data_IF_214260699615
#
_entry.id   IF_214260699615
#
_cell.length_a   1.000
_cell.length_b   1.000
_cell.length_c   1.000
_cell.angle_alpha   90.00
_cell.angle_beta   90.00
_cell.angle_gamma   90.00
#
_symmetry.space_group_name_H-M   'P 1'
#
loop_
_entity.id
_entity.type
_entity.pdbx_description
1 polymer ?
#
# COMPACT_ATOMS: atom_id res chain seq x y z
N UNK A 1 3.97 28.40 5.78
CA UNK A 1 3.17 27.24 5.81
C UNK A 1 3.61 26.20 4.23
N UNK A 2 3.16 25.04 4.69
CA UNK A 2 3.67 23.75 3.64
C UNK A 2 2.92 23.62 2.93
N UNK A 3 2.99 22.74 2.06
CA UNK A 3 2.19 21.84 0.87
C UNK A 3 1.27 21.14 1.49
N UNK A 4 1.38 20.64 2.65
CA UNK A 4 0.88 19.48 3.24
C UNK A 4 -1.03 19.20 3.99
N UNK A 5 -1.40 18.94 3.41
CA UNK A 5 -3.26 18.88 4.22
C UNK A 5 -3.40 17.71 4.48
N UNK A 6 -2.70 16.47 4.37
CA UNK A 6 -3.15 15.23 4.75
C UNK A 6 -2.20 14.56 5.01
N UNK A 7 -2.71 13.79 6.52
CA UNK A 7 -0.78 12.92 6.55
C UNK A 7 -2.29 11.52 7.20
N UNK A 8 -1.40 10.48 6.69
CA UNK A 8 -1.85 9.16 6.48
C UNK A 8 -0.98 7.97 7.52
N UNK A 9 -1.45 7.33 8.81
CA UNK A 9 -0.44 6.54 9.65
C UNK A 9 -1.48 5.67 9.72
N UNK A 10 -0.97 4.92 10.26
CA UNK A 10 -1.48 3.39 10.92
C UNK A 10 -0.10 3.14 12.00
N UNK A 11 -0.82 2.39 13.50
CA UNK A 11 0.25 1.44 13.97
C UNK A 11 0.69 0.50 13.03
N UNK A 12 2.52 0.09 13.84
CA UNK A 12 2.49 -1.57 13.13
C UNK A 12 1.60 -2.97 13.66
N UNK A 13 1.21 -3.06 12.34
CA UNK A 13 0.72 -4.72 12.58
C UNK A 13 2.10 -5.69 12.68
N UNK A 14 1.90 -6.98 13.53
CA UNK A 14 2.59 -7.49 13.82
C UNK A 14 1.97 -9.08 13.59
N UNK A 15 2.38 -9.67 12.70
CA UNK A 15 2.64 -11.07 12.38
C UNK A 15 3.75 -11.79 12.21
N UNK A 16 3.51 -13.40 11.93
CA UNK A 16 5.00 -14.13 12.32
C UNK A 16 6.38 -13.68 11.97
N UNK A 17 5.89 -13.51 10.66
CA UNK A 17 7.08 -12.72 9.62
C UNK A 17 7.88 -11.34 10.87
N UNK A 18 6.89 -10.35 11.24
CA UNK A 18 7.36 -9.26 11.84
C UNK A 18 7.96 -9.51 12.71
N UNK A 19 7.83 -10.27 13.52
CA UNK A 19 7.83 -10.58 15.31
C UNK A 19 9.18 -11.87 15.07
N UNK A 20 9.64 -12.05 13.71
CA UNK A 20 10.92 -12.49 14.01
C UNK A 20 11.94 -11.82 13.76
N UNK A 21 11.72 -10.88 12.91
CA UNK A 21 12.38 -9.85 11.77
C UNK A 21 13.27 -9.07 13.53
N UNK A 22 11.66 -8.81 13.97
CA UNK A 22 12.06 -7.65 15.68
C UNK A 22 13.04 -8.60 16.56
N UNK A 23 12.41 -9.32 16.76
CA UNK A 23 13.35 -10.44 17.77
C UNK A 23 15.10 -10.44 17.26
N UNK A 24 15.26 -10.52 15.61
CA UNK A 24 16.72 -10.90 14.81
C UNK A 24 17.29 -9.00 14.91
N UNK A 25 16.07 -7.98 14.76
CA UNK A 25 16.81 -6.69 14.97
C UNK A 25 17.18 -6.76 16.48
N UNK A 26 16.35 -6.56 17.66
CA UNK A 26 16.91 -6.66 18.66
C UNK A 26 17.75 -6.93 19.41
N UNK A 27 18.08 -8.75 19.14
CA UNK A 27 19.95 -9.18 19.20
C UNK A 27 21.11 -8.44 18.34
N UNK A 28 20.72 -7.74 17.15
CA UNK A 28 21.60 -7.59 15.96
C UNK A 28 22.08 -6.31 17.05
N UNK A 29 21.61 -5.46 17.90
CA UNK A 29 21.83 -3.77 17.56
C UNK A 29 21.58 -3.55 19.01
N UNK A 30 21.16 -4.54 20.30
CA UNK A 30 20.75 -4.14 21.95
C UNK A 30 19.92 -3.14 21.71
N UNK A 31 18.78 -3.11 21.19
CA UNK A 31 17.39 -1.99 21.12
C UNK A 31 16.58 -3.24 21.62
N UNK A 32 15.31 -2.36 22.19
CA UNK A 32 13.90 -3.05 22.55
C UNK A 32 13.11 -2.44 21.65
N UNK A 33 11.95 -3.50 21.33
CA UNK A 33 10.82 -2.71 20.73
C UNK A 33 9.72 -3.12 21.69
N UNK A 34 9.25 -1.82 21.81
CA UNK A 34 7.88 -2.23 22.57
C UNK A 34 6.48 -2.17 22.23
N UNK A 35 5.84 -2.64 22.58
CA UNK A 35 4.29 -2.71 21.97
C UNK A 35 3.57 -2.16 23.25
N UNK A 36 3.08 -0.53 22.97
CA UNK A 36 2.24 0.10 23.82
C UNK A 36 1.07 -0.43 24.05
N UNK A 37 0.84 0.20 25.03
CA UNK A 37 -1.33 -0.17 25.57
C UNK A 37 -1.89 0.55 23.68
N UNK A 38 -3.35 0.38 24.30
CA UNK A 38 -4.18 1.18 23.34
C UNK A 38 -4.39 2.29 24.14
N UNK A 39 -4.29 2.33 25.04
CA UNK A 39 -4.39 3.57 25.82
C UNK A 39 -3.33 4.69 24.92
N UNK A 40 -2.25 4.10 25.35
CA UNK A 40 -0.89 5.06 25.36
C UNK A 40 -1.09 4.99 23.50
N UNK A 41 -1.27 4.19 22.13
CA UNK A 41 -1.47 4.59 21.14
C UNK A 41 -2.37 5.72 21.02
N UNK A 42 -3.53 5.66 21.42
CA UNK A 42 -4.64 6.70 21.40
C UNK A 42 -4.45 8.34 22.07
N UNK A 43 -3.58 8.43 23.03
CA UNK A 43 -2.96 9.17 23.51
C UNK A 43 -1.88 9.96 23.07
N UNK A 44 -0.90 8.95 22.05
CA UNK A 44 0.29 9.44 21.32
C UNK A 44 -0.79 10.39 20.16
N UNK A 45 -1.51 9.35 19.03
CA UNK A 45 -2.09 9.76 18.02
C UNK A 45 -2.87 11.18 18.26
N UNK A 46 -3.70 11.15 19.61
CA UNK A 46 -4.34 12.51 19.52
C UNK A 46 -3.37 13.87 19.61
N UNK A 47 -2.05 13.43 20.41
CA UNK A 47 -1.09 14.60 20.44
C UNK A 47 -0.72 14.74 19.21
N UNK A 48 -0.46 13.91 18.48
CA UNK A 48 -0.07 14.14 17.38
C UNK A 48 -0.88 15.19 16.22
N UNK A 49 -2.20 14.10 16.18
CA UNK A 49 -3.42 15.12 15.49
C UNK A 49 -3.60 16.83 16.09
N UNK A 50 -3.32 17.11 17.45
CA UNK A 50 -3.15 18.50 17.45
C UNK A 50 -1.96 18.99 17.47
N UNK A 51 -1.01 18.50 16.89
CA UNK A 51 0.48 18.74 16.55
C UNK A 51 0.25 19.42 15.27
N UNK A 52 -0.69 18.33 14.32
CA UNK A 52 -0.54 18.33 13.10
C UNK A 52 -1.70 19.39 12.52
N UNK A 53 -2.80 20.15 13.28
CA UNK A 53 -4.03 20.49 13.30
C UNK A 53 -3.27 22.31 13.18
N UNK A 54 -2.29 22.44 14.22
CA UNK A 54 -1.49 24.11 13.74
C UNK A 54 -0.66 24.06 13.08
N UNK A 55 -0.71 23.04 12.01
CA UNK A 55 0.06 23.13 10.89
C UNK A 55 -0.92 23.28 9.40
N UNK A 56 -2.16 22.83 9.79
CA UNK A 56 -3.39 22.85 8.80
C UNK A 56 -3.51 21.45 8.37
N UNK A 57 -2.85 20.34 8.97
CA UNK A 57 -2.56 18.99 8.46
C UNK A 57 -3.97 18.40 9.31
N UNK A 58 -4.85 17.75 8.15
CA UNK A 58 -5.50 16.41 8.94
C UNK A 58 -4.77 15.14 8.96
N UNK A 59 -5.19 15.04 10.12
CA UNK A 59 -4.48 13.29 10.64
C UNK A 59 -5.67 12.25 10.10
N UNK A 60 -5.45 11.03 9.22
CA UNK A 60 -5.86 9.90 8.86
C UNK A 60 -5.58 8.25 9.56
N UNK A 61 -6.58 7.98 10.18
CA UNK A 61 -5.78 6.47 10.78
C UNK A 61 -6.25 5.49 9.71
N UNK A 62 -5.14 4.37 9.51
CA UNK A 62 -5.72 3.37 8.10
C UNK A 62 -5.60 1.82 9.35
N UNK A 63 -7.32 1.41 8.84
CA UNK A 63 -7.28 0.03 9.60
C UNK A 63 -6.99 0.07 11.15
N UNK A 64 -7.27 1.39 11.75
CA UNK A 64 -7.38 1.22 13.09
C UNK A 64 -8.47 2.45 13.88
N UNK A 65 -9.91 1.99 13.64
CA UNK A 65 -10.97 2.68 13.99
C UNK A 65 -10.92 2.85 15.41
N UNK A 66 -10.09 2.51 16.21
CA UNK A 66 -10.22 3.09 17.55
C UNK A 66 -10.08 4.26 18.00
N UNK A 67 -8.76 4.64 17.09
CA UNK A 67 -8.11 5.77 16.93
C UNK A 67 -9.38 6.92 16.15
N UNK A 68 -10.41 6.57 15.63
CA UNK A 68 -11.22 7.73 14.75
C UNK A 68 -12.04 8.57 15.59
N UNK A 69 -12.18 10.03 15.64
CA UNK A 69 -13.32 10.68 16.27
C UNK A 69 -12.97 12.02 15.57
N UNK A 70 -13.22 13.09 16.55
CA UNK A 70 -13.22 14.34 16.17
C UNK A 70 -12.13 14.72 15.32
N UNK A 71 -10.43 14.46 15.96
CA UNK A 71 -9.56 14.49 15.81
C UNK A 71 -8.71 14.24 14.37
N UNK A 72 -9.10 12.73 14.45
CA UNK A 72 -8.47 11.93 13.17
C UNK A 72 -9.76 11.25 12.63
N UNK A 73 -9.71 11.15 11.17
CA UNK A 73 -10.44 10.46 10.36
C UNK A 73 -10.14 9.30 9.56
N UNK A 74 -10.88 8.61 9.50
CA UNK A 74 -11.21 7.04 8.46
C UNK A 74 -10.08 7.20 7.43
N UNK A 75 -9.03 6.52 7.38
CA UNK A 75 -8.20 6.39 5.61
C UNK A 75 -8.71 5.85 5.24
N UNK A 76 -8.26 5.88 3.62
CA UNK A 76 -8.58 5.65 2.71
C UNK A 76 -7.26 5.87 1.69
N UNK A 77 -6.43 4.48 1.77
CA UNK A 77 -5.26 4.60 1.43
C UNK A 77 -5.17 5.02 -0.44
N UNK A 78 -6.50 4.18 -0.89
CA UNK A 78 -6.89 4.68 -2.52
C UNK A 78 -8.42 5.22 -2.28
N UNK A 79 -8.21 6.44 -2.08
CA UNK A 79 -9.89 7.13 -1.95
C UNK A 79 -10.14 7.93 -3.31
N UNK A 80 -10.97 7.01 -4.18
CA UNK A 80 -11.81 7.47 -5.08
C UNK A 80 -12.61 8.87 -5.10
N UNK A 81 -12.92 9.47 -4.04
CA UNK A 81 -13.23 10.67 -3.94
C UNK A 81 -12.45 11.99 -4.51
N UNK A 82 -11.12 11.80 -3.60
CA UNK A 82 -9.47 12.61 -3.71
C UNK A 82 -9.27 11.89 -5.45
N UNK A 83 -9.84 11.16 -5.98
CA UNK A 83 -9.53 10.48 -6.99
C UNK A 83 -10.09 11.31 -8.13
N UNK A 84 -11.46 11.41 -7.49
CA UNK A 84 -13.08 12.28 -8.70
C UNK A 84 -12.45 13.82 -8.68
N UNK A 85 -12.12 14.37 -7.47
CA UNK A 85 -12.02 15.58 -7.32
C UNK A 85 -10.88 16.39 -7.73
N UNK A 86 -9.23 15.53 -7.87
CA UNK A 86 -8.44 15.83 -8.71
C UNK A 86 -8.14 15.80 -10.45
N UNK A 87 -8.79 14.81 -10.42
CA UNK A 87 -8.64 14.05 -12.17
C UNK A 87 -9.58 13.86 -13.00
N UNK A 88 -10.90 13.77 -12.46
CA UNK A 88 -12.35 13.75 -13.15
C UNK A 88 -13.14 14.46 -12.22
N UNK A 89 -13.40 15.80 -12.59
CA UNK A 89 -14.40 16.80 -12.04
C UNK A 89 -15.82 16.33 -12.39
N UNK A 90 -15.70 15.87 -13.44
CA UNK A 90 -17.11 15.79 -14.24
C UNK A 90 -17.93 14.23 -13.75
N UNK A 91 -17.16 14.30 -12.81
CA UNK A 91 -17.93 13.14 -12.44
C UNK A 91 -16.57 11.21 -12.69
N UNK A 92 -16.40 10.45 -11.21
CA UNK A 92 -15.21 9.52 -11.41
C UNK A 92 -16.42 8.14 -10.57
N UNK A 93 -16.96 7.39 -11.42
CA UNK A 93 -17.30 5.61 -10.95
C UNK A 93 -16.35 5.08 -9.90
N UNK A 94 -16.74 4.89 -8.51
CA UNK A 94 -15.53 4.47 -7.49
C UNK A 94 -16.70 3.73 -6.69
N UNK A 95 -16.17 2.49 -6.36
CA UNK A 95 -16.90 1.52 -5.24
C UNK A 95 -15.86 1.04 -4.28
N UNK A 96 -16.25 1.22 -2.91
CA UNK A 96 -15.39 0.60 -1.78
C UNK A 96 -15.11 -0.73 -2.11
N UNK A 97 -14.22 -0.94 -1.98
CA UNK A 97 -13.81 -2.36 -1.88
C UNK A 97 -12.00 -3.04 -1.25
N UNK A 98 -13.03 -2.99 0.94
CA UNK A 98 -11.85 -3.20 1.47
C UNK A 98 -11.40 -4.82 1.00
N UNK A 99 -9.35 -4.27 1.89
CA UNK A 99 -9.04 -5.76 1.55
C UNK A 99 -8.62 -6.50 3.12
N UNK A 100 -9.22 -5.88 4.26
CA UNK A 100 -8.58 -6.30 5.49
C UNK A 100 -9.78 -5.75 6.15
N UNK A 101 -10.31 -6.10 7.14
CA UNK A 101 -11.03 -5.27 8.31
C UNK A 101 -10.84 -3.82 8.74
N UNK A 102 -11.54 -3.43 8.90
CA UNK A 102 -11.72 -1.79 9.07
C UNK A 102 -10.93 -0.71 7.76
N UNK A 103 -10.40 -1.50 6.54
CA UNK A 103 -10.09 -0.59 5.51
C UNK A 103 -11.32 0.09 4.77
N UNK A 104 -10.81 1.46 4.48
CA UNK A 104 -11.62 2.41 3.66
C UNK A 104 -11.96 2.45 2.40
N UNK A 105 -10.33 1.49 1.85
CA UNK A 105 -10.14 1.71 0.12
C UNK A 105 -11.26 1.00 -0.74
N UNK A 106 -11.04 2.06 -1.80
CA UNK A 106 -12.05 1.95 -3.07
C UNK A 106 -10.96 1.03 -4.19
N UNK A 107 -12.00 0.16 -4.99
CA UNK A 107 -11.37 -0.65 -5.75
C UNK A 107 -10.13 -0.56 -6.16
N UNK A 108 -8.82 -0.65 -6.22
CA UNK A 108 -7.76 -1.12 -7.32
C UNK A 108 -6.93 -2.37 -7.61
N UNK A 109 -6.36 -2.44 -8.43
CA UNK A 109 -4.87 -3.52 -8.47
C UNK A 109 -3.77 -2.85 -8.05
N UNK A 110 -3.02 -3.76 -7.48
CA UNK A 110 -1.71 -3.68 -7.44
C UNK A 110 -1.05 -3.70 -8.35
N UNK A 111 -0.13 -2.96 -9.05
CA UNK A 111 1.06 -3.43 -10.05
C UNK A 111 2.05 -3.96 -9.61
N UNK A 112 2.91 -3.56 -8.07
CA UNK A 112 4.24 -4.26 -7.34
C UNK A 112 4.27 -5.20 -7.79
N UNK A 113 5.04 -5.87 -7.22
CA UNK A 113 5.80 -6.84 -7.29
C UNK A 113 6.47 -7.47 -6.01
N UNK A 114 6.40 -8.55 -5.37
CA UNK A 114 6.57 -8.91 -4.04
C UNK A 114 7.78 -9.49 -4.11
N UNK A 115 8.59 -9.46 -3.07
CA UNK A 115 9.83 -10.21 -2.71
C UNK A 115 11.36 -10.20 -4.02
N UNK A 116 10.68 -8.78 -3.75
CA UNK A 116 11.98 -7.80 -5.34
C UNK A 116 12.33 -6.87 -4.60
N UNK A 117 12.25 -5.66 -3.43
CA UNK A 117 12.81 -5.25 -2.82
C UNK A 117 14.36 -5.24 -1.95
N UNK A 118 15.68 -4.90 -2.42
CA UNK A 118 16.58 -5.33 -2.06
C UNK A 118 16.98 -4.31 -0.10
N UNK A 119 15.89 -3.29 0.23
CA UNK A 119 16.41 -2.71 1.06
C UNK A 119 16.41 -3.62 2.82
N UNK A 120 15.76 -4.42 2.59
CA UNK A 120 16.03 -5.69 3.79
C UNK A 120 15.32 -4.96 5.17
N UNK A 121 14.13 -3.95 5.14
CA UNK A 121 13.56 -3.63 6.17
C UNK A 121 13.15 -4.49 7.44
N UNK A 122 13.53 -4.01 8.84
CA UNK A 122 13.37 -4.63 9.86
C UNK A 122 11.76 -5.00 10.11
N UNK A 123 10.64 -3.48 9.34
CA UNK A 123 9.34 -3.98 9.24
C UNK A 123 8.93 -3.96 7.68
N UNK A 124 8.75 -5.46 6.96
CA UNK A 124 8.56 -5.19 5.87
C UNK A 124 7.44 -5.66 5.41
N UNK A 125 6.52 -4.96 4.26
CA UNK A 125 5.29 -5.43 3.65
C UNK A 125 5.44 -6.33 2.89
N UNK A 126 6.30 -6.17 1.84
CA UNK A 126 6.82 -6.41 0.63
C UNK A 126 7.37 -7.79 0.22
N UNK A 127 8.24 -7.74 1.27
CA UNK A 127 8.51 -8.88 1.47
C UNK A 127 8.79 -9.88 2.09
N UNK A 128 8.60 -11.50 1.70
CA UNK A 128 8.51 -12.50 2.60
C UNK A 128 9.83 -13.02 3.08
N UNK A 129 10.71 -13.17 2.14
CA UNK A 129 11.96 -13.54 2.43
C UNK A 129 13.14 -12.88 2.08
N UNK A 130 13.82 -12.45 2.90
CA UNK A 130 15.25 -11.24 2.68
C UNK A 130 16.19 -12.05 1.40
N UNK A 131 15.87 -12.99 1.14
CA UNK A 131 17.18 -13.80 0.58
C UNK A 131 16.30 -13.80 -0.81
N UNK A 132 15.22 -14.59 -1.05
CA UNK A 132 14.29 -14.00 -1.89
C UNK A 132 14.51 -12.50 -3.13
N UNK A 133 13.88 -12.20 -2.15
CA UNK A 133 14.12 -10.45 -2.47
C UNK A 133 15.54 -9.94 -2.99
N UNK A 134 16.71 -10.43 -2.21
CA UNK A 134 17.93 -10.38 -2.56
C UNK A 134 18.03 -10.62 -4.32
N UNK A 135 18.26 -12.44 -3.74
CA UNK A 135 18.05 -13.25 -5.58
C UNK A 135 17.25 -12.37 -6.70
N UNK A 136 16.36 -12.28 -6.60
CA UNK A 136 15.39 -11.37 -7.80
C UNK A 136 16.15 -10.01 -8.16
N UNK A 137 16.53 -9.19 -6.83
CA UNK A 137 17.32 -8.08 -7.36
C UNK A 137 18.37 -8.15 -8.12
N UNK A 138 19.33 -9.23 -7.75
CA UNK A 138 20.42 -9.86 -8.70
C UNK A 138 20.28 -10.03 -9.71
N UNK A 139 18.50 -10.83 -10.27
CA UNK A 139 18.69 -11.58 -11.26
C UNK A 139 17.70 -9.93 -12.02
N UNK A 140 18.05 -9.15 -11.47
CA UNK A 140 17.07 -8.15 -12.31
C UNK A 140 17.27 -7.78 -13.64
N UNK A 141 15.95 -8.45 -14.92
CA UNK A 141 16.11 -8.11 -15.90
C UNK A 141 16.01 -6.76 -16.66
N UNK A 142 16.64 -5.79 -16.84
CA UNK A 142 16.05 -4.38 -17.27
C UNK A 142 15.66 -4.21 -18.78
N UNK A 143 15.81 -5.49 -19.54
CA UNK A 143 14.74 -5.49 -20.72
C UNK A 143 13.72 -5.97 -20.56
N UNK A 144 13.37 -6.73 -19.38
CA UNK A 144 12.02 -7.13 -19.09
C UNK A 144 11.29 -6.20 -18.68
N UNK A 145 9.61 -6.09 -19.14
CA UNK A 145 8.45 -5.26 -19.51
C UNK A 145 7.83 -5.09 -17.99
N UNK A 146 8.47 -6.33 -16.70
CA UNK A 146 7.88 -6.56 -15.52
C UNK A 146 8.92 -6.97 -14.67
N UNK A 147 8.66 -6.70 -13.15
CA UNK A 147 10.02 -6.56 -12.12
C UNK A 147 9.43 -8.28 -11.95
N UNK A 148 10.80 -8.65 -11.61
CA UNK A 148 10.89 -9.63 -10.91
C UNK A 148 10.82 -11.37 -12.37
N UNK A 149 10.49 -10.51 -13.38
CA UNK A 149 10.81 -11.76 -14.06
C UNK A 149 12.01 -11.33 -15.18
N UNK A 150 12.06 -12.49 -15.91
CA UNK A 150 13.04 -12.13 -17.56
C UNK A 150 11.81 -11.73 -18.11
N UNK A 151 12.65 -11.47 -19.48
CA UNK A 151 12.44 -10.59 -20.56
C UNK A 151 11.62 -11.74 -21.45
N UNK A 152 12.17 -13.14 -21.32
CA UNK A 152 11.69 -14.20 -22.38
C UNK A 152 9.98 -14.51 -21.76
N UNK A 153 10.07 -14.53 -20.30
CA UNK A 153 8.41 -13.91 -19.66
C UNK A 153 7.41 -13.23 -19.91
N UNK A 154 8.22 -12.05 -19.79
CA UNK A 154 7.56 -10.99 -20.16
C UNK A 154 6.74 -10.83 -21.37
N UNK A 155 7.79 -11.30 -22.58
CA UNK A 155 7.40 -10.92 -23.76
C UNK A 155 6.80 -12.29 -24.37
N UNK A 156 6.35 -13.24 -23.62
CA UNK A 156 5.25 -14.39 -23.73
C UNK A 156 4.09 -14.01 -22.90
N UNK A 157 3.94 -13.20 -21.88
CA UNK A 157 2.31 -12.44 -21.39
C UNK A 157 2.28 -11.56 -22.16
N UNK A 158 3.58 -10.71 -22.73
CA UNK A 158 2.60 -9.07 -23.91
C UNK A 158 2.06 -9.78 -24.74
N UNK A 159 2.60 -10.97 -25.70
CA UNK A 159 2.27 -11.68 -26.73
C UNK A 159 0.44 -12.25 -26.39
N UNK A 160 0.34 -13.19 -25.29
CA UNK A 160 -0.86 -13.25 -24.90
C UNK A 160 -1.77 -11.94 -24.24
N UNK A 161 -1.27 -11.17 -24.15
CA UNK A 161 -2.05 -10.03 -24.08
C UNK A 161 -2.71 -9.52 -25.18
N UNK A 162 -1.73 -9.30 -25.95
CA UNK A 162 -2.10 -8.61 -27.50
C UNK A 162 -2.78 -9.59 -28.28
N UNK A 163 -2.80 -10.93 -28.37
CA UNK A 163 -3.68 -11.85 -28.72
C UNK A 163 -5.47 -12.31 -28.18
N UNK A 164 -5.10 -11.68 -27.15
CA UNK A 164 -6.69 -11.87 -26.33
C UNK A 164 -7.44 -10.12 -26.12
N UNK A 165 -6.73 -9.09 -26.41
CA UNK A 165 -6.69 -7.82 -27.16
C UNK A 165 -7.65 -8.07 -28.16
N UNK A 166 -6.52 -8.64 -29.28
CA UNK A 166 -7.12 -9.10 -30.86
C UNK A 166 -8.69 -9.73 -30.55
N UNK A 167 -8.89 -10.84 -29.85
CA UNK A 167 -9.84 -11.56 -29.73
C UNK A 167 -11.00 -10.42 -29.37
N UNK A 168 -10.88 -9.84 -27.93
CA UNK A 168 -11.87 -8.74 -27.50
C UNK A 168 -12.10 -7.72 -28.85
N UNK A 169 -11.19 -7.51 -29.24
CA UNK A 169 -11.63 -6.83 -31.02
C UNK A 169 -12.61 -7.13 -31.55
N UNK A 170 -12.30 -8.94 -31.96
CA UNK A 170 -13.21 -9.62 -32.72
C UNK A 170 -14.55 -9.52 -32.16
N UNK A 171 -14.81 -9.71 -30.62
CA UNK A 171 -16.09 -9.47 -30.53
C UNK A 171 -16.63 -8.28 -29.66
N UNK A 172 -16.58 -7.40 -30.30
CA UNK A 172 -17.03 -6.44 -30.51
C UNK A 172 -17.63 -5.67 -31.61
N UNK A 173 -18.31 -7.20 -31.93
CA UNK A 173 -19.90 -7.13 -32.32
C UNK A 173 -21.11 -7.33 -31.55
N UNK A 174 -20.87 -6.09 -30.80
CA UNK A 174 -22.23 -5.35 -29.95
C UNK A 174 -22.40 -4.17 -31.10
N UNK A 175 -22.59 -4.70 -32.59
CA UNK A 175 -23.96 -3.71 -33.02
C UNK A 175 -24.89 -3.80 -31.69
N UNK A 176 -25.57 -2.20 -32.08
CA UNK A 176 -27.23 -1.85 -31.69
C UNK A 176 -27.53 -2.21 -30.33
N UNK A 177 -27.13 -0.92 -29.71
CA UNK A 177 -28.49 -0.49 -28.83
C UNK A 177 -28.29 0.47 -28.04
#
# INVERSE_FOLDING_TARGET
TGFVERCYFSFVVKYGKVIRNFAEFEKAHSLKIFDCSSDFKIELANELADIAARFGIRMFSCCGDYLVGDKIKKAHCIDGSIIEELFSPDGFYYKTKPTRNECGCTESTDIGTYDTCPHDCAYCYANTNKQKAGNAFQNHDKNSAFLGCTKAQSDKWLTEIKNTKRLSAIENIWSEK
#
